data_IF_137937618746
#
_entry.id   IF_137937618746
#
_cell.length_a   1.000
_cell.length_b   1.000
_cell.length_c   1.000
_cell.angle_alpha   90.00
_cell.angle_beta   90.00
_cell.angle_gamma   90.00
#
_symmetry.space_group_name_H-M   'P 1'
#
loop_
_entity.id
_entity.type
_entity.pdbx_description
1 polymer ?
#
# COMPACT_ATOMS: atom_id res chain seq x y z
N UNK A 1 6.83 -21.70 41.10
CA UNK A 1 6.12 -22.35 39.82
C UNK A 1 4.59 -21.80 39.89
N UNK A 2 4.06 -21.57 40.53
CA UNK A 2 2.34 -21.37 40.23
C UNK A 2 2.46 -19.75 39.79
N UNK A 3 3.21 -18.67 40.51
CA UNK A 3 3.08 -17.37 40.48
C UNK A 3 3.91 -17.34 39.24
N UNK A 4 4.80 -17.65 38.63
CA UNK A 4 5.45 -17.52 37.21
C UNK A 4 4.39 -17.88 36.58
N UNK A 5 3.48 -18.84 36.35
CA UNK A 5 2.33 -19.43 35.58
C UNK A 5 1.25 -18.03 35.34
N UNK A 6 0.77 -17.63 36.26
CA UNK A 6 0.05 -16.67 35.79
C UNK A 6 0.80 -15.50 35.80
N UNK A 7 1.91 -14.98 35.80
CA UNK A 7 2.85 -14.21 35.02
C UNK A 7 2.90 -14.31 33.91
N UNK A 8 3.06 -15.55 33.13
CA UNK A 8 2.87 -15.58 31.71
C UNK A 8 1.78 -15.44 31.30
N UNK A 9 0.48 -16.01 31.99
CA UNK A 9 -0.41 -15.59 31.36
C UNK A 9 -0.94 -14.12 31.11
N UNK A 10 -0.90 -13.64 32.35
CA UNK A 10 -1.33 -12.05 32.88
C UNK A 10 -0.26 -11.26 30.95
N UNK A 11 0.69 -11.68 30.88
CA UNK A 11 1.59 -10.86 30.04
C UNK A 11 1.09 -11.65 28.36
N UNK A 12 0.69 -12.80 28.06
CA UNK A 12 0.04 -13.12 27.04
C UNK A 12 -0.97 -12.33 26.62
N UNK A 13 -2.34 -11.76 27.73
CA UNK A 13 -3.52 -10.98 27.84
C UNK A 13 -3.30 -9.99 26.53
N UNK A 14 -2.29 -9.06 27.03
CA UNK A 14 -2.17 -7.37 26.69
C UNK A 14 -0.85 -8.19 25.44
N UNK A 15 -0.88 -8.83 25.18
CA UNK A 15 -0.16 -9.27 23.62
C UNK A 15 -1.27 -9.60 22.44
N UNK A 16 -1.80 -8.47 21.92
CA UNK A 16 -3.23 -8.52 21.38
C UNK A 16 -2.19 -8.34 19.67
N UNK A 17 -2.58 -9.06 18.71
CA UNK A 17 -2.35 -9.42 17.32
C UNK A 17 -4.06 -8.99 16.70
N UNK A 18 -3.73 -7.54 16.33
CA UNK A 18 -4.84 -6.97 15.28
C UNK A 18 -4.66 -7.61 13.65
N UNK A 19 -6.22 -7.57 13.39
CA UNK A 19 -6.15 -7.48 11.77
C UNK A 19 -6.37 -6.53 11.45
N UNK A 20 -5.24 -5.99 10.22
CA UNK A 20 -4.91 -5.09 9.53
C UNK A 20 -5.33 -5.03 8.62
N UNK A 21 -6.27 -4.02 7.78
CA UNK A 21 -6.40 -3.68 6.28
C UNK A 21 -5.76 -2.33 5.91
N UNK A 22 -4.71 -2.50 5.09
CA UNK A 22 -3.90 -1.33 4.63
C UNK A 22 -4.58 -1.35 3.02
N UNK A 23 -5.23 0.08 2.49
CA UNK A 23 -5.59 0.42 1.11
C UNK A 23 -4.49 1.09 0.73
N UNK A 24 -3.96 0.68 -0.49
CA UNK A 24 -2.67 1.71 -1.23
C UNK A 24 -3.34 1.65 -2.32
N UNK A 25 -3.23 3.14 -3.04
CA UNK A 25 -3.41 3.24 -3.98
C UNK A 25 -2.08 2.68 -5.06
N UNK A 26 -1.93 2.21 -6.20
CA UNK A 26 -1.05 1.53 -7.06
C UNK A 26 -0.85 2.32 -8.42
N UNK A 27 -0.50 3.88 -8.17
CA UNK A 27 -0.16 4.50 -8.92
C UNK A 27 0.89 5.16 -9.26
N UNK A 28 1.65 4.90 -8.01
CA UNK A 28 3.41 5.26 -8.41
C UNK A 28 4.27 4.23 -7.39
N UNK A 29 5.14 4.11 -7.73
CA UNK A 29 5.92 2.97 -7.08
C UNK A 29 6.32 3.67 -5.93
N UNK A 30 6.82 4.77 -5.67
CA UNK A 30 6.73 5.44 -4.50
C UNK A 30 5.87 5.55 -2.75
N UNK A 31 4.59 5.31 -3.41
CA UNK A 31 3.45 5.07 -3.26
C UNK A 31 3.18 3.72 -2.40
N UNK A 32 3.12 2.85 -3.60
CA UNK A 32 3.25 1.36 -3.34
C UNK A 32 4.64 0.99 -2.55
N UNK A 33 5.79 1.58 -2.03
CA UNK A 33 7.07 1.36 -1.46
C UNK A 33 6.45 1.85 0.11
N UNK A 34 6.22 3.22 0.20
CA UNK A 34 5.61 3.45 1.92
C UNK A 34 5.07 2.75 2.52
N UNK A 35 3.61 2.11 1.82
CA UNK A 35 2.83 1.38 2.07
C UNK A 35 3.20 -0.07 2.46
N UNK A 36 4.35 -0.68 1.53
CA UNK A 36 5.01 -1.98 1.83
C UNK A 36 6.07 -1.42 3.54
N UNK A 37 6.71 -1.09 3.14
CA UNK A 37 7.30 -0.67 4.62
C UNK A 37 6.45 -0.76 6.00
N UNK A 38 4.97 0.09 5.95
CA UNK A 38 4.67 0.34 6.72
C UNK A 38 3.93 -1.11 7.22
N UNK A 39 3.47 -1.84 6.46
CA UNK A 39 3.01 -2.88 6.40
C UNK A 39 3.61 -4.38 6.41
N UNK A 40 5.11 -4.26 6.42
CA UNK A 40 6.11 -5.24 6.50
C UNK A 40 6.46 -4.74 7.72
N UNK A 41 6.63 -3.67 8.83
CA UNK A 41 6.96 -3.53 9.97
C UNK A 41 5.69 -3.98 10.98
N UNK A 42 3.99 -3.32 10.49
CA UNK A 42 2.83 -4.01 11.33
C UNK A 42 3.19 -5.50 11.52
N UNK A 43 3.65 -6.22 10.05
CA UNK A 43 3.55 -7.96 10.03
C UNK A 43 4.50 -8.34 10.71
N UNK A 44 5.68 -7.68 11.00
CA UNK A 44 6.85 -8.21 11.98
C UNK A 44 7.02 -7.55 13.21
N UNK A 45 5.95 -6.80 13.47
CA UNK A 45 5.13 -6.44 14.68
C UNK A 45 4.10 -8.16 15.55
N UNK A 46 3.83 -8.97 14.49
CA UNK A 46 2.63 -10.02 15.00
C UNK A 46 1.56 -9.59 14.22
N UNK A 47 1.17 -8.41 13.75
CA UNK A 47 0.01 -8.28 13.09
C UNK A 47 -0.79 -8.87 11.94
N UNK A 48 -2.00 -9.33 11.98
CA UNK A 48 -2.32 -10.01 10.72
C UNK A 48 -2.57 -9.20 9.55
N UNK A 49 -1.67 -8.65 8.66
CA UNK A 49 -2.02 -7.38 7.57
C UNK A 49 -2.30 -7.90 6.36
N UNK A 50 -3.49 -7.26 6.11
CA UNK A 50 -3.63 -7.49 4.55
C UNK A 50 -2.97 -6.10 3.60
N UNK A 51 -2.39 -6.23 2.47
CA UNK A 51 -2.59 -5.19 2.18
C UNK A 51 -4.03 -5.09 0.36
N UNK A 52 -4.51 -3.99 0.60
CA UNK A 52 -5.33 -3.84 -0.74
C UNK A 52 -4.15 -3.28 -1.54
N UNK A 53 -4.09 -3.16 -2.89
CA UNK A 53 -3.66 -2.74 -3.93
C UNK A 53 -4.62 -2.44 -4.79
N UNK A 54 -4.76 -1.26 -4.92
CA UNK A 54 -5.85 -0.75 -5.90
C UNK A 54 -5.32 0.07 -6.85
N UNK A 55 -5.79 -0.86 -8.23
CA UNK A 55 -4.81 -0.87 -9.29
C UNK A 55 -5.78 0.05 -10.15
N UNK A 56 -5.35 1.27 -10.10
CA UNK A 56 -5.96 2.70 -10.83
C UNK A 56 -5.70 2.79 -12.59
N UNK A 57 -4.88 2.42 -13.02
CA UNK A 57 -4.15 2.21 -14.19
C UNK A 57 -4.37 0.74 -14.62
N UNK A 58 -4.72 0.43 -15.56
CA UNK A 58 -4.24 -1.12 -16.56
C UNK A 58 -3.13 -1.61 -16.37
N UNK A 59 -1.92 -0.93 -16.89
CA UNK A 59 -0.64 -0.97 -16.80
C UNK A 59 0.50 -0.29 -15.59
N UNK A 60 0.03 -0.84 -14.68
CA UNK A 60 0.49 -0.41 -13.48
C UNK A 60 2.20 -0.95 -13.71
N UNK A 61 3.06 -0.32 -13.23
CA UNK A 61 4.50 -0.82 -12.74
C UNK A 61 4.63 -1.77 -11.56
N UNK A 62 5.14 -2.97 -11.74
CA UNK A 62 5.41 -3.75 -10.77
C UNK A 62 6.71 -4.32 -10.22
N UNK A 63 7.16 -3.18 -9.79
CA UNK A 63 8.73 -3.10 -9.73
C UNK A 63 8.63 -3.67 -7.75
N UNK A 64 7.77 -3.45 -6.90
CA UNK A 64 7.62 -3.62 -5.84
C UNK A 64 6.76 -4.68 -5.51
N UNK A 65 7.78 -5.83 -4.90
CA UNK A 65 7.52 -6.98 -4.30
C UNK A 65 7.12 -7.10 -2.61
N UNK A 66 5.96 -7.17 -2.32
CA UNK A 66 5.72 -7.96 -0.20
C UNK A 66 6.63 -8.72 -0.04
N UNK A 67 6.81 -8.94 1.47
CA UNK A 67 7.32 -10.01 1.92
C UNK A 67 6.01 -11.31 2.13
N UNK A 68 6.48 -13.00 2.24
CA UNK A 68 5.83 -13.43 2.14
C UNK A 68 4.85 -13.04 3.32
N UNK A 69 4.93 -12.49 4.70
CA UNK A 69 4.41 -12.30 5.76
C UNK A 69 2.96 -11.58 5.71
N UNK A 70 3.07 -10.63 4.34
CA UNK A 70 2.04 -9.92 4.18
C UNK A 70 1.06 -10.25 3.12
N UNK A 71 -0.16 -10.50 3.41
CA UNK A 71 -1.29 -10.60 1.99
C UNK A 71 -1.33 -9.83 1.42
N UNK A 72 -0.90 -9.95 0.11
CA UNK A 72 -1.58 -8.93 -0.95
C UNK A 72 -2.93 -9.22 -1.74
N UNK A 73 -4.04 -8.06 -1.81
CA UNK A 73 -4.61 -8.25 -3.05
C UNK A 73 -4.66 -7.17 -3.72
N UNK A 74 -4.65 -7.55 -5.10
CA UNK A 74 -4.75 -6.82 -5.81
C UNK A 74 -6.06 -6.36 -6.18
N UNK A 75 -6.60 -5.02 -6.48
CA UNK A 75 -7.91 -4.82 -7.00
C UNK A 75 -7.64 -3.87 -8.00
N UNK A 76 -8.53 -4.57 -9.19
CA UNK A 76 -8.66 -3.58 -10.17
C UNK A 76 -9.85 -2.82 -10.74
N UNK A 77 -9.45 -1.14 -10.15
CA UNK A 77 -10.45 -0.22 -9.87
C UNK A 77 -10.25 0.68 -11.32
N UNK A 78 -9.06 0.14 -12.13
CA UNK A 78 -9.28 0.91 -13.31
C UNK A 78 -10.38 1.92 -14.36
N UNK A 79 -10.63 2.51 -14.67
CA UNK A 79 -11.87 3.16 -15.67
C UNK A 79 -11.61 3.23 -17.28
N UNK A 80 -10.13 2.37 -17.42
CA UNK A 80 -9.95 2.43 -18.72
C UNK A 80 -8.56 3.79 -18.94
N UNK A 81 -8.05 4.24 -17.68
CA UNK A 81 -7.01 4.61 -17.82
C UNK A 81 -5.47 3.95 -17.75
N UNK A 82 -5.26 4.14 -19.01
CA UNK A 82 -3.34 3.71 -19.07
C UNK A 82 -2.27 4.54 -18.94
N UNK A 83 -1.28 3.59 -18.88
CA UNK A 83 0.00 4.63 -17.84
C UNK A 83 0.08 5.50 -18.86
N UNK A 84 0.61 5.81 -20.49
CA UNK A 84 0.56 6.41 -21.07
C UNK A 84 0.05 7.77 -21.06
N UNK A 85 -1.33 7.37 -21.07
CA UNK A 85 -2.32 8.45 -21.42
C UNK A 85 -2.09 9.18 -19.86
N UNK A 86 -1.92 8.50 -18.68
CA UNK A 86 -1.79 9.56 -17.51
C UNK A 86 -0.11 10.22 -17.64
N UNK A 87 0.79 10.31 -18.15
CA UNK A 87 1.63 10.67 -18.53
C UNK A 87 1.55 11.37 -19.69
N UNK A 88 0.68 11.64 -20.40
CA UNK A 88 0.52 12.60 -21.68
C UNK A 88 0.02 13.62 -20.82
N UNK A 89 -1.13 13.48 -20.03
CA UNK A 89 -2.17 13.86 -18.84
C UNK A 89 -1.22 15.17 -17.89
N UNK A 90 -0.28 14.43 -17.51
CA UNK A 90 0.63 15.32 -16.38
C UNK A 90 1.24 15.91 -17.16
N UNK A 91 2.28 15.65 -17.79
CA UNK A 91 3.13 16.24 -19.11
C UNK A 91 2.48 17.57 -19.37
N UNK A 92 1.34 17.31 -20.10
CA UNK A 92 0.52 18.72 -20.66
C UNK A 92 0.20 19.72 -19.64
N UNK A 93 -0.41 18.59 -18.20
CA UNK A 93 -0.64 19.69 -17.31
C UNK A 93 0.43 20.55 -16.24
N UNK A 94 1.77 19.93 -15.99
CA UNK A 94 2.60 20.56 -15.53
C UNK A 94 3.41 21.10 -16.11
N UNK A 95 3.94 20.95 -17.23
CA UNK A 95 4.87 20.70 -18.09
C UNK A 95 4.39 21.81 -19.47
N UNK A 96 3.30 21.78 -19.91
CA UNK A 96 2.52 22.50 -20.89
C UNK A 96 2.11 23.97 -20.19
N UNK A 97 2.97 24.90 -20.20
CA UNK A 97 3.77 26.17 -21.04
C UNK A 97 2.34 27.02 -21.99
N UNK A 98 1.23 27.54 -21.29
CA UNK A 98 0.95 28.84 -22.29
C UNK A 98 -0.01 28.49 -23.42
N UNK A 99 -1.12 27.78 -23.25
CA UNK A 99 -1.88 27.96 -24.92
C UNK A 99 -2.82 29.83 -24.17
N UNK A 100 -2.46 29.88 -23.32
CA UNK A 100 -3.17 31.13 -22.55
C UNK A 100 -2.18 32.75 -23.13
N UNK A 101 -1.84 32.59 -23.88
CA UNK A 101 -1.19 34.21 -24.67
C UNK A 101 -1.74 34.15 -26.50
N UNK A 102 -2.00 35.47 -26.22
CA UNK A 102 -1.95 35.56 -27.65
C UNK A 102 -3.20 35.65 -28.91
N UNK A 103 -4.74 35.92 -28.19
CA UNK A 103 -5.58 36.30 -28.78
C UNK A 103 -5.31 37.59 -29.12
#
# INVERSE_FOLDING_TARGET
>A
MLISFYGLTALAAICSSYKIVVFAPDISNSQVGWNKRVSETLAKAGHDVTVVLVQTLEDPDKDISFNSQVKVVPVNASSGLTKKGFEEFTKDTVFGVSKFELA
#
